data_IF_871168979662
#
_entry.id   IF_871168979662
#
_cell.length_a   1.000
_cell.length_b   1.000
_cell.length_c   1.000
_cell.angle_alpha   90.00
_cell.angle_beta   90.00
_cell.angle_gamma   90.00
#
_symmetry.space_group_name_H-M   'P 1'
#
loop_
_entity.id
_entity.type
_entity.pdbx_description
1 polymer ?
#
# COMPACT_ATOMS: atom_id res chain seq x y z
N UNK A 1 -10.68 31.20 9.02
CA UNK A 1 -10.10 31.10 7.89
C UNK A 1 -9.63 30.03 7.97
N UNK A 2 -10.73 28.94 7.29
CA UNK A 2 -10.17 27.03 7.19
C UNK A 2 -9.85 26.74 5.63
N UNK A 3 -10.74 27.66 5.15
CA UNK A 3 -10.31 27.29 3.93
C UNK A 3 -10.26 28.12 2.39
N UNK A 4 -9.07 28.75 2.95
CA UNK A 4 -8.29 29.61 1.86
C UNK A 4 -7.76 28.66 0.41
N UNK A 5 -7.79 29.34 -0.53
CA UNK A 5 -7.43 29.00 -2.02
C UNK A 5 -7.18 27.57 -1.81
N UNK A 6 -8.66 26.50 -2.23
CA UNK A 6 -8.67 25.46 -3.18
C UNK A 6 -8.13 25.18 -4.27
N UNK A 7 -7.03 24.79 -4.25
CA UNK A 7 -6.45 24.19 -5.50
C UNK A 7 -6.96 22.81 -5.99
N UNK A 8 -8.33 23.33 -6.48
CA UNK A 8 -9.86 22.87 -6.88
C UNK A 8 -9.44 21.60 -8.14
N UNK A 9 -8.23 21.82 -8.70
CA UNK A 9 -7.48 20.78 -9.68
C UNK A 9 -7.09 19.74 -8.76
N UNK A 10 -5.95 19.96 -7.83
CA UNK A 10 -5.43 18.76 -6.89
C UNK A 10 -6.98 17.80 -5.86
N UNK A 11 -7.87 18.83 -5.77
CA UNK A 11 -8.75 17.84 -4.85
C UNK A 11 -9.80 17.26 -5.86
N UNK A 12 -9.79 17.93 -6.94
CA UNK A 12 -10.95 16.87 -8.05
C UNK A 12 -9.88 15.78 -8.60
N UNK A 13 -8.69 15.68 -9.27
CA UNK A 13 -7.66 14.74 -9.28
C UNK A 13 -7.42 13.65 -8.59
N UNK A 14 -6.67 13.96 -7.44
CA UNK A 14 -6.41 13.46 -6.27
C UNK A 14 -7.61 12.63 -5.52
N UNK A 15 -8.41 13.50 -5.47
CA UNK A 15 -9.44 12.50 -4.75
C UNK A 15 -10.46 11.84 -5.80
N UNK A 16 -10.65 11.90 -6.95
CA UNK A 16 -11.79 11.22 -7.95
C UNK A 16 -10.97 10.12 -7.98
N UNK A 17 -9.69 10.14 -8.16
CA UNK A 17 -8.69 8.82 -8.55
C UNK A 17 -9.11 8.29 -6.95
N UNK A 18 -8.25 8.40 -5.89
CA UNK A 18 -8.24 7.79 -4.56
C UNK A 18 -9.77 7.49 -4.39
N UNK A 19 -10.95 8.14 -4.74
CA UNK A 19 -12.49 7.25 -3.90
C UNK A 19 -12.28 5.77 -4.54
N UNK A 20 -11.95 6.06 -6.19
CA UNK A 20 -12.45 5.03 -6.56
C UNK A 20 -11.71 3.90 -6.66
N UNK A 21 -9.94 3.73 -5.88
CA UNK A 21 -9.21 3.07 -5.16
C UNK A 21 -10.11 2.64 -3.65
N UNK A 22 -10.32 3.41 -3.15
CA UNK A 22 -10.92 3.40 -1.72
C UNK A 22 -12.43 2.43 -1.93
N UNK A 23 -13.03 2.91 -2.68
CA UNK A 23 -14.10 1.81 -3.24
C UNK A 23 -13.83 0.62 -3.60
N UNK A 24 -12.94 0.43 -5.04
CA UNK A 24 -12.71 -1.14 -5.42
C UNK A 24 -12.14 -1.29 -4.56
N UNK A 25 -11.12 -1.09 -3.50
CA UNK A 25 -10.47 -1.99 -2.51
C UNK A 25 -11.47 -2.54 -1.37
N UNK A 26 -12.42 -1.71 -0.67
CA UNK A 26 -13.48 -1.87 0.17
C UNK A 26 -13.75 -3.21 -0.77
N UNK A 27 -14.56 -3.05 -1.46
CA UNK A 27 -15.53 -4.12 -2.45
C UNK A 27 -14.96 -5.55 -2.50
N UNK A 28 -13.49 -5.25 -2.77
CA UNK A 28 -12.57 -6.20 -3.14
C UNK A 28 -12.78 -7.07 -1.15
N UNK A 29 -11.98 -6.41 -0.65
CA UNK A 29 -11.84 -7.21 1.20
C UNK A 29 -13.41 -7.08 1.45
N UNK A 30 -14.45 -6.55 0.87
CA UNK A 30 -15.70 -7.50 1.22
C UNK A 30 -16.01 -8.76 0.79
N UNK A 31 -15.92 -8.98 -1.00
CA UNK A 31 -15.92 -9.85 -1.77
C UNK A 31 -14.92 -11.14 -1.05
N UNK A 32 -13.72 -11.13 -0.58
CA UNK A 32 -13.12 -12.19 -0.01
C UNK A 32 -13.64 -12.36 0.91
N UNK A 33 -13.87 -11.63 2.59
CA UNK A 33 -14.97 -11.90 3.06
C UNK A 33 -15.88 -12.50 2.82
N UNK A 34 -16.66 -12.39 2.21
CA UNK A 34 -17.82 -12.95 2.12
C UNK A 34 -18.02 -14.52 1.15
N UNK A 35 -16.80 -14.71 0.93
CA UNK A 35 -16.40 -16.15 -0.22
C UNK A 35 -15.99 -16.74 1.19
N UNK A 36 -15.24 -16.82 2.21
CA UNK A 36 -14.59 -17.43 2.96
C UNK A 36 -14.03 -16.80 4.37
N UNK A 37 -14.15 -16.94 5.34
CA UNK A 37 -13.72 -16.54 6.50
C UNK A 37 -12.69 -17.11 7.42
N UNK A 38 -11.83 -18.35 6.56
CA UNK A 38 -10.89 -18.99 6.70
C UNK A 38 -9.65 -17.78 6.97
N UNK A 39 -8.41 -18.03 7.33
CA UNK A 39 -7.31 -16.92 8.15
C UNK A 39 -6.82 -16.78 6.89
N UNK A 40 -6.57 -17.40 5.83
CA UNK A 40 -6.29 -16.76 4.53
C UNK A 40 -6.92 -15.71 3.87
N UNK A 41 -7.93 -16.01 4.02
CA UNK A 41 -9.02 -15.08 2.96
C UNK A 41 -8.93 -13.46 3.64
N UNK A 42 -9.07 -14.38 5.56
CA UNK A 42 -9.23 -12.70 6.14
C UNK A 42 -7.72 -11.77 5.99
N UNK A 43 -7.01 -12.37 5.98
CA UNK A 43 -5.43 -11.97 5.93
C UNK A 43 -5.25 -10.85 3.97
N UNK A 44 -5.58 -11.75 3.31
CA UNK A 44 -5.87 -10.86 2.09
C UNK A 44 -6.69 -10.13 2.06
N UNK A 45 -8.03 -10.04 3.07
CA UNK A 45 -9.15 -9.24 2.75
C UNK A 45 -8.26 -7.98 3.78
N UNK A 46 -7.40 -8.14 4.71
CA UNK A 46 -6.95 -6.96 5.71
C UNK A 46 -6.15 -6.22 4.83
N UNK A 47 -5.43 -7.08 3.65
CA UNK A 47 -4.15 -6.17 2.75
C UNK A 47 -5.21 -5.01 2.09
N UNK A 48 -6.39 -5.09 1.35
CA UNK A 48 -7.31 -4.14 0.81
C UNK A 48 -7.61 -3.57 1.57
N UNK A 49 -8.04 -3.93 3.00
CA UNK A 49 -8.77 -2.93 4.19
C UNK A 49 -7.63 -2.19 4.31
N UNK A 50 -6.14 -2.23 4.84
CA UNK A 50 -5.36 -1.61 4.80
C UNK A 50 -5.00 -0.39 3.97
N UNK A 51 -4.67 -1.13 2.38
CA UNK A 51 -4.92 0.11 1.71
C UNK A 51 -5.77 1.26 1.30
N UNK A 52 -6.95 0.33 1.46
CA UNK A 52 -8.68 1.29 1.42
C UNK A 52 -8.03 2.69 2.52
N UNK A 53 -7.66 1.78 3.30
CA UNK A 53 -7.78 3.08 4.92
C UNK A 53 -6.89 4.48 4.71
N UNK A 54 -5.52 3.79 4.20
CA UNK A 54 -4.52 4.51 3.81
C UNK A 54 -4.74 5.39 3.16
N UNK A 55 -5.56 5.04 1.76
CA UNK A 55 -6.18 6.32 0.71
C UNK A 55 -7.19 7.10 1.11
N UNK A 56 -7.89 6.87 2.42
CA UNK A 56 -8.89 7.75 2.81
C UNK A 56 -8.28 8.87 3.82
N UNK A 57 -7.02 8.24 4.72
CA UNK A 57 -6.11 9.28 4.96
C UNK A 57 -5.42 10.42 4.42
N UNK A 58 -5.24 9.56 3.07
CA UNK A 58 -4.43 9.87 2.11
C UNK A 58 -5.42 11.41 1.14
N UNK A 59 -6.64 11.45 1.73
CA UNK A 59 -7.79 11.78 0.78
C UNK A 59 -7.94 12.98 1.74
N UNK A 60 -8.20 12.65 2.94
CA UNK A 60 -8.56 13.38 4.41
C UNK A 60 -7.55 14.71 4.44
N UNK A 61 -6.28 14.45 4.44
CA UNK A 61 -5.30 15.63 4.17
C UNK A 61 -5.02 16.81 3.40
N UNK A 62 -6.11 16.30 2.29
CA UNK A 62 -5.87 17.65 1.57
C UNK A 62 -6.66 18.60 1.39
N UNK A 63 -7.51 18.88 1.85
CA UNK A 63 -8.52 19.81 2.37
C UNK A 63 -7.45 20.63 3.55
N UNK A 64 -6.57 20.40 4.62
CA UNK A 64 -6.35 20.64 5.89
C UNK A 64 -4.91 21.50 5.36
N UNK A 65 -5.05 22.97 5.51
CA UNK A 65 -3.90 23.65 5.60
C UNK A 65 -3.47 24.05 6.79
N UNK A 66 -3.11 23.54 7.58
CA UNK A 66 -3.05 23.18 9.34
C UNK A 66 -1.45 22.35 9.33
N UNK A 67 -0.51 22.82 9.64
CA UNK A 67 0.61 21.62 9.76
C UNK A 67 0.55 20.57 10.44
N UNK A 68 0.08 20.46 11.59
CA UNK A 68 0.35 19.57 12.39
C UNK A 68 -0.85 18.21 12.28
N UNK A 69 -2.06 19.04 12.04
CA UNK A 69 -3.13 18.33 11.48
C UNK A 69 -2.75 16.95 9.83
N UNK A 70 -2.28 17.78 8.93
CA UNK A 70 -1.89 17.43 7.51
C UNK A 70 -0.75 16.32 7.40
N UNK A 71 0.01 16.66 8.72
CA UNK A 71 1.02 16.29 8.78
C UNK A 71 0.80 14.66 9.91
N UNK A 72 -0.16 14.54 10.60
CA UNK A 72 -0.81 13.45 11.39
C UNK A 72 -1.68 12.46 10.31
N UNK A 73 -2.43 13.25 9.90
CA UNK A 73 -3.18 12.29 8.82
C UNK A 73 -2.77 11.50 7.82
N UNK A 74 -1.41 12.56 6.98
CA UNK A 74 -0.78 11.89 6.37
C UNK A 74 0.32 10.81 6.53
N UNK A 75 1.04 10.94 8.07
CA UNK A 75 1.32 9.90 8.92
C UNK A 75 0.82 8.74 8.96
N UNK A 76 -0.69 8.47 9.01
CA UNK A 76 -1.73 7.43 9.24
C UNK A 76 -1.54 6.86 8.12
N UNK A 77 -1.89 7.87 6.50
CA UNK A 77 -1.85 7.23 5.59
C UNK A 77 -0.67 6.45 4.87
N UNK A 78 0.40 6.87 5.01
CA UNK A 78 1.75 6.31 5.04
C UNK A 78 1.93 4.61 5.75
N UNK A 79 1.59 5.23 7.03
CA UNK A 79 1.61 4.15 8.02
C UNK A 79 0.46 3.04 7.14
N UNK A 80 -0.71 2.96 6.93
CA UNK A 80 -1.33 2.11 6.32
C UNK A 80 -1.27 1.15 5.14
N UNK A 81 -0.95 2.43 3.63
CA UNK A 81 -0.41 2.29 2.58
C UNK A 81 0.95 1.24 2.32
N UNK A 82 1.92 1.41 3.55
CA UNK A 82 3.13 0.86 3.53
C UNK A 82 3.13 -0.31 4.26
N UNK A 83 2.32 -0.60 5.32
CA UNK A 83 2.30 -1.84 6.34
C UNK A 83 0.91 -2.70 5.51
N UNK A 84 0.39 -2.41 4.26
CA UNK A 84 -0.19 -3.25 3.00
C UNK A 84 0.49 -4.38 2.94
N UNK A 85 1.22 -4.32 2.29
CA UNK A 85 2.42 -5.42 1.51
C UNK A 85 2.78 -6.60 2.54
N UNK A 86 2.74 -5.93 4.01
CA UNK A 86 3.46 -6.85 4.71
C UNK A 86 1.95 -8.19 4.95
N UNK A 87 1.07 -7.94 4.93
CA UNK A 87 0.19 -8.69 4.76
C UNK A 87 -0.15 -9.47 3.63
N UNK A 88 0.35 -8.87 2.07
CA UNK A 88 0.47 -10.06 1.07
C UNK A 88 1.88 -10.89 1.51
N UNK A 89 2.70 -10.20 2.28
CA UNK A 89 3.65 -11.26 2.55
C UNK A 89 3.33 -12.14 3.34
N UNK A 90 2.68 -11.95 4.26
CA UNK A 90 1.87 -13.08 5.37
C UNK A 90 1.16 -13.75 4.70
N UNK A 91 0.28 -13.44 3.80
CA UNK A 91 -0.73 -14.08 2.80
C UNK A 91 -0.31 -15.25 2.17
N UNK A 92 1.57 -14.72 1.92
CA UNK A 92 1.81 -15.48 0.97
C UNK A 92 2.72 -16.80 1.46
N UNK A 93 2.86 -16.40 2.79
CA UNK A 93 3.58 -17.40 3.64
C UNK A 93 2.64 -18.64 4.32
N UNK A 94 1.70 -18.04 4.73
CA UNK A 94 0.07 -19.14 4.86
C UNK A 94 -0.07 -20.00 3.53
N UNK A 95 0.27 -19.40 2.62
CA UNK A 95 -0.21 -20.47 1.52
C UNK A 95 0.80 -21.71 1.16
N UNK A 96 2.23 -20.93 1.66
CA UNK A 96 3.49 -21.67 0.74
C UNK A 96 3.18 -22.97 2.25
N UNK A 97 3.22 -22.70 3.39
CA UNK A 97 3.88 -23.56 4.74
C UNK A 97 2.41 -24.03 4.94
N UNK A 98 1.39 -23.92 4.97
CA UNK A 98 0.33 -24.27 5.46
C UNK A 98 -0.34 -24.02 6.76
N UNK A 99 -1.68 -23.86 7.23
CA UNK A 99 -1.72 -22.99 8.25
C UNK A 99 -1.24 -23.89 9.73
N UNK A 100 -1.08 -25.38 9.77
CA UNK A 100 -0.40 -25.94 10.79
C UNK A 100 0.98 -25.47 11.08
N UNK A 101 1.91 -25.10 9.88
CA UNK A 101 3.44 -25.04 9.85
C UNK A 101 3.31 -23.43 10.26
N UNK A 102 2.39 -22.67 9.78
CA UNK A 102 2.76 -21.43 9.67
C UNK A 102 1.23 -21.10 10.83
N UNK A 103 1.88 -21.00 12.13
CA UNK A 103 0.51 -20.86 13.10
C UNK A 103 0.45 -19.21 13.34
N UNK A 104 -1.04 -18.96 14.09
CA UNK A 104 -1.53 -17.72 13.79
C UNK A 104 -0.77 -17.22 14.83
N UNK A 105 0.10 -17.87 15.58
CA UNK A 105 1.41 -16.66 16.72
C UNK A 105 2.26 -16.14 15.72
N UNK A 106 2.64 -17.14 14.88
CA UNK A 106 4.27 -16.63 13.97
C UNK A 106 3.59 -15.31 13.49
N UNK A 107 2.40 -15.90 12.76
CA UNK A 107 1.67 -14.65 11.72
C UNK A 107 1.33 -13.54 12.96
N UNK A 108 0.70 -13.29 13.85
CA UNK A 108 0.76 -11.98 14.93
C UNK A 108 2.41 -11.73 15.23
N UNK A 109 3.32 -12.37 15.45
CA UNK A 109 4.54 -12.17 15.73
C UNK A 109 5.45 -11.15 14.52
N UNK A 110 5.26 -11.73 13.31
CA UNK A 110 5.40 -11.27 12.19
C UNK A 110 4.78 -9.77 11.65
N UNK A 111 3.67 -9.73 12.21
CA UNK A 111 2.87 -8.47 11.78
C UNK A 111 3.88 -7.43 12.78
N UNK A 112 3.50 -8.16 13.95
CA UNK A 112 3.79 -7.01 15.23
C UNK A 112 5.15 -6.26 14.87
N UNK A 113 6.12 -6.97 14.48
CA UNK A 113 7.36 -6.74 14.47
C UNK A 113 7.40 -5.82 13.28
N UNK A 114 6.79 -6.21 11.99
CA UNK A 114 6.44 -4.92 11.13
C UNK A 114 6.36 -3.84 11.38
N UNK A 115 5.72 -4.33 11.82
CA UNK A 115 4.23 -2.59 12.45
C UNK A 115 5.21 -1.75 13.29
N UNK A 116 5.68 -2.62 14.47
CA UNK A 116 6.76 -1.73 15.56
C UNK A 116 7.47 -1.77 14.87
N UNK A 117 8.72 -1.90 13.76
CA UNK A 117 9.42 -1.07 13.40
C UNK A 117 9.82 0.41 12.45
N UNK A 118 8.21 -0.05 11.80
CA UNK A 118 7.59 0.61 10.94
C UNK A 118 7.03 2.14 11.56
N UNK A 119 6.26 1.70 12.91
CA UNK A 119 5.68 3.24 13.08
C UNK A 119 6.87 3.83 14.33
N UNK A 120 7.83 3.27 15.02
CA UNK A 120 8.86 3.76 15.53
C UNK A 120 9.78 4.73 14.68
N UNK A 121 9.83 4.16 13.26
CA UNK A 121 11.11 5.06 12.63
C UNK A 121 9.97 5.95 11.76
N UNK A 122 8.46 5.91 11.53
CA UNK A 122 7.65 7.01 11.44
C UNK A 122 7.77 8.25 12.36
N UNK A 123 7.63 7.45 13.75
CA UNK A 123 7.77 8.53 14.87
C UNK A 123 8.85 9.34 14.78
N UNK A 124 9.87 8.74 14.65
CA UNK A 124 11.35 9.39 15.30
C UNK A 124 11.85 9.88 13.98
N UNK A 125 12.17 9.14 12.63
CA UNK A 125 12.55 10.10 11.58
C UNK A 125 11.63 11.03 10.88
N UNK A 126 10.60 10.20 10.73
CA UNK A 126 9.27 11.11 9.85
C UNK A 126 8.83 12.27 10.43
N UNK A 127 8.33 11.63 11.79
CA UNK A 127 7.60 13.56 12.98
C UNK A 127 9.06 13.99 13.50
N UNK A 128 9.68 13.29 13.85
CA UNK A 128 10.49 13.90 15.27
C UNK A 128 11.93 14.81 14.47
N UNK A 129 12.49 13.96 13.42
CA UNK A 129 13.36 14.48 12.55
C UNK A 129 13.00 15.26 11.07
N UNK A 130 11.67 15.31 11.37
CA UNK A 130 11.19 15.99 9.75
C UNK A 130 11.46 15.38 8.58
N UNK A 131 11.25 14.12 8.77
CA UNK A 131 11.45 13.35 7.80
C UNK A 131 10.54 13.41 6.79
N UNK A 132 9.10 13.86 6.93
CA UNK A 132 8.43 14.35 5.78
C UNK A 132 7.32 15.86 6.57
N UNK A 133 7.79 16.39 5.49
CA UNK A 133 7.07 18.02 5.72
C UNK A 133 5.46 18.18 4.72
N UNK A 134 4.75 18.41 5.25
CA UNK A 134 3.41 19.31 4.96
C UNK A 134 3.58 20.71 4.95
N UNK A 135 3.28 21.44 4.16
CA UNK A 135 3.66 23.25 5.30
C UNK A 135 2.86 24.12 3.73
N UNK A 136 2.99 25.30 4.26
CA UNK A 136 3.12 26.46 2.87
C UNK A 136 4.23 26.20 2.37
N UNK A 137 5.38 26.12 2.36
CA UNK A 137 6.66 25.84 1.37
C UNK A 137 7.03 24.57 0.56
N UNK A 138 6.36 23.83 0.93
CA UNK A 138 5.75 22.75 0.26
C UNK A 138 4.58 22.86 -1.41
N UNK A 139 4.00 23.48 -0.86
CA UNK A 139 2.91 23.62 -1.44
C UNK A 139 1.80 23.03 -0.97
N UNK A 140 1.37 22.49 0.86
CA UNK A 140 1.00 21.99 1.47
C UNK A 140 1.06 20.11 0.79
N UNK A 141 2.02 19.77 -0.27
CA UNK A 141 2.47 18.45 -0.83
C UNK A 141 3.22 18.14 0.31
N UNK A 142 3.35 16.49 0.68
CA UNK A 142 4.25 15.70 1.26
C UNK A 142 5.22 16.10 0.54
N UNK A 143 6.92 16.31 1.30
CA UNK A 143 7.93 16.49 1.07
C UNK A 143 8.70 15.76 1.70
N UNK A 144 9.36 14.28 0.97
CA UNK A 144 10.45 13.60 1.95
C UNK A 144 11.81 14.00 1.92
N UNK A 145 12.54 14.13 2.81
CA UNK A 145 14.19 13.92 3.21
C UNK A 145 14.63 13.01 2.66
N UNK A 146 15.75 12.94 2.50
CA UNK A 146 16.35 11.83 1.83
C UNK A 146 16.89 11.06 2.72
N UNK A 147 17.01 11.03 4.19
CA UNK A 147 17.14 10.08 5.16
C UNK A 147 16.08 9.38 5.51
N UNK A 148 14.94 9.70 5.11
CA UNK A 148 13.40 8.96 5.37
C UNK A 148 13.26 8.48 3.93
N UNK A 149 13.40 8.83 3.31
CA UNK A 149 13.12 8.41 1.05
C UNK A 149 14.26 6.83 1.62
N UNK A 150 15.37 7.06 1.43
CA UNK A 150 16.35 5.79 1.97
C UNK A 150 15.82 5.05 2.42
N UNK A 151 15.34 5.16 3.68
CA UNK A 151 14.35 3.91 4.93
C UNK A 151 13.55 3.22 4.13
N UNK A 152 12.22 4.06 3.61
CA UNK A 152 11.04 3.79 2.80
C UNK A 152 11.53 2.94 2.12
N UNK A 153 12.23 3.36 1.28
CA UNK A 153 12.53 2.48 0.17
C UNK A 153 13.49 1.15 0.54
N UNK A 154 13.97 1.21 1.43
CA UNK A 154 14.57 -0.44 2.22
C UNK A 154 13.57 -1.10 3.07
N UNK A 155 12.80 -0.51 3.81
CA UNK A 155 11.82 -1.00 4.07
C UNK A 155 11.04 -1.93 3.67
N UNK A 156 10.68 -0.86 2.64
CA UNK A 156 9.17 -1.80 1.24
C UNK A 156 10.36 -2.77 0.25
N UNK A 157 11.91 -2.55 0.00
CA UNK A 157 12.63 -3.43 -0.41
C UNK A 157 12.35 -4.76 0.45
N UNK A 158 12.59 -4.55 1.98
CA UNK A 158 12.75 -6.34 2.93
C UNK A 158 11.32 -6.74 2.90
N UNK A 159 10.34 -6.11 2.23
CA UNK A 159 9.04 -6.99 2.20
C UNK A 159 8.95 -7.57 0.42
N UNK A 160 9.40 -6.06 -0.39
CA UNK A 160 8.87 -6.76 -1.60
C UNK A 160 9.57 -8.09 -2.40
N UNK A 161 11.35 -8.18 -1.89
CA UNK A 161 11.97 -8.94 -2.23
C UNK A 161 11.42 -10.74 -1.74
N UNK A 162 11.25 -10.77 -0.32
CA UNK A 162 10.19 -12.13 0.21
C UNK A 162 9.22 -12.11 -0.69
N UNK A 163 8.40 -11.07 -0.63
CA UNK A 163 6.80 -11.18 -1.76
C UNK A 163 6.94 -12.32 -2.74
N UNK A 164 8.49 -11.54 -3.31
CA UNK A 164 8.22 -11.92 -4.84
C UNK A 164 8.84 -13.57 -5.03
N UNK A 165 9.81 -13.94 -4.06
CA UNK A 165 10.59 -14.91 -4.19
C UNK A 165 9.23 -16.35 -3.50
N UNK A 166 8.53 -15.87 -2.91
CA UNK A 166 7.85 -16.57 -2.31
C UNK A 166 6.52 -16.74 -3.23
N UNK A 167 6.04 -16.00 -4.06
CA UNK A 167 5.08 -15.64 -4.65
C UNK A 167 5.45 -17.08 -5.93
N UNK A 168 6.80 -16.41 -6.61
CA UNK A 168 7.23 -17.37 -7.62
C UNK A 168 7.73 -18.89 -7.11
N UNK A 169 8.02 -19.14 -5.40
CA UNK A 169 8.18 -20.44 -5.56
C UNK A 169 6.88 -20.82 -5.31
N UNK A 170 5.70 -20.61 -5.38
CA UNK A 170 4.49 -21.06 -5.40
C UNK A 170 3.51 -21.43 -6.30
N UNK A 171 3.81 -20.39 -7.57
CA UNK A 171 3.97 -20.56 -9.49
C UNK A 171 4.50 -21.90 -9.75
N UNK A 172 5.93 -22.38 -9.01
CA UNK A 172 6.63 -23.35 -9.48
C UNK A 172 6.16 -24.57 -8.97
N UNK A 173 5.52 -24.57 -7.89
CA UNK A 173 4.95 -25.64 -7.00
C UNK A 173 3.54 -26.05 -8.00
N UNK A 174 3.00 -25.71 -8.52
CA UNK A 174 1.70 -25.64 -9.05
C UNK A 174 1.88 -26.51 -9.91
N UNK A 175 0.97 -27.58 -10.17
CA UNK A 175 0.89 -28.61 -10.97
C UNK A 175 -0.27 -28.38 -12.62
N UNK A 176 -1.23 -28.02 -12.10
CA UNK A 176 -2.14 -27.49 -12.28
C UNK A 176 -1.76 -26.21 -13.33
N UNK A 177 -2.39 -26.41 -15.07
CA UNK A 177 -2.34 -25.12 -15.62
C UNK A 177 -3.23 -24.21 -15.38
N UNK A 178 -4.14 -24.40 -14.72
CA UNK A 178 -5.28 -23.48 -14.86
C UNK A 178 -4.90 -22.55 -13.48
N UNK A 179 -4.36 -23.01 -12.16
CA UNK A 179 -4.00 -22.30 -11.31
C UNK A 179 -2.75 -21.76 -11.76
N UNK A 180 -1.67 -22.07 -12.40
CA UNK A 180 -0.71 -21.22 -12.75
C UNK A 180 -0.73 -20.04 -13.94
N UNK A 181 -1.89 -20.41 -14.65
CA UNK A 181 -2.53 -18.95 -15.39
C UNK A 181 -2.88 -17.84 -14.84
N UNK A 182 -3.92 -18.00 -13.22
CA UNK A 182 -3.88 -17.08 -12.33
C UNK A 182 -3.38 -16.80 -11.39
N UNK A 183 -2.71 -17.43 -11.22
CA UNK A 183 -0.98 -16.88 -10.52
C UNK A 183 -0.58 -15.63 -11.05
N UNK A 184 -0.12 -16.37 -12.35
CA UNK A 184 0.51 -15.56 -13.38
C UNK A 184 -0.09 -14.02 -13.50
N UNK A 185 -1.34 -13.92 -13.29
CA UNK A 185 -2.26 -12.61 -13.19
C UNK A 185 -2.04 -12.01 -11.88
N UNK A 186 -2.02 -13.25 -10.53
CA UNK A 186 -1.25 -12.23 -9.57
C UNK A 186 -0.10 -11.96 -9.36
N UNK A 187 0.96 -12.67 -10.09
CA UNK A 187 2.05 -12.06 -10.04
C UNK A 187 2.29 -10.53 -10.93
N UNK A 188 1.84 -10.40 -12.00
CA UNK A 188 1.51 -9.39 -12.73
C UNK A 188 1.16 -7.89 -11.95
N UNK A 189 0.32 -8.54 -11.52
CA UNK A 189 -0.76 -7.83 -10.15
C UNK A 189 0.51 -6.99 -9.14
N UNK A 190 1.05 -8.02 -8.69
CA UNK A 190 1.78 -7.47 -7.78
C UNK A 190 3.17 -6.86 -7.63
N UNK A 191 3.98 -6.78 -9.15
CA UNK A 191 4.83 -6.46 -10.13
C UNK A 191 4.63 -5.02 -9.67
N UNK A 192 3.15 -5.05 -10.63
CA UNK A 192 2.42 -3.55 -10.91
C UNK A 192 2.20 -2.92 -9.92
N UNK A 193 1.34 -3.39 -8.81
CA UNK A 193 1.36 -2.65 -7.31
C UNK A 193 2.32 -2.56 -6.76
N UNK A 194 3.83 -3.02 -6.82
CA UNK A 194 5.25 -2.99 -6.15
C UNK A 194 5.67 -1.81 -7.26
N UNK A 195 5.79 -1.57 -8.74
CA UNK A 195 5.89 -0.63 -9.19
C UNK A 195 5.37 0.83 -8.95
N UNK A 196 3.77 0.83 -8.74
CA UNK A 196 3.25 1.93 -8.46
C UNK A 196 3.73 2.77 -6.57
N UNK A 197 4.32 1.44 -5.81
CA UNK A 197 4.21 2.10 -4.72
C UNK A 197 5.96 2.62 -4.39
N UNK A 198 6.60 2.18 -5.30
CA UNK A 198 8.32 2.96 -5.32
C UNK A 198 7.94 3.87 -6.14
N UNK A 199 7.69 4.18 -7.11
CA UNK A 199 7.08 5.44 -8.05
C UNK A 199 6.19 6.05 -7.23
N UNK A 200 5.42 6.03 -6.76
CA UNK A 200 4.93 6.79 -5.39
C UNK A 200 6.03 7.78 -4.39
N UNK A 201 6.87 7.12 -3.74
CA UNK A 201 8.36 7.18 -3.31
C UNK A 201 8.50 8.21 -3.99
N UNK A 202 8.85 7.53 -5.10
CA UNK A 202 9.94 8.79 -5.90
C UNK A 202 9.38 9.66 -6.10
N UNK A 203 7.87 10.01 -6.61
CA UNK A 203 6.95 11.63 -7.13
C UNK A 203 7.15 12.21 -6.09
N UNK A 204 7.20 11.97 -4.63
CA UNK A 204 7.16 12.61 -3.30
C UNK A 204 8.27 13.05 -3.23
N UNK A 205 9.40 12.05 -3.29
CA UNK A 205 11.10 12.33 -2.79
C UNK A 205 11.17 13.33 -3.99
N UNK A 206 11.21 13.35 -5.10
CA UNK A 206 12.06 14.33 -6.56
C UNK A 206 10.96 16.09 -6.56
N UNK A 207 10.09 16.01 -6.31
CA UNK A 207 9.01 16.69 -6.31
C UNK A 207 9.03 17.76 -7.99
N UNK A 208 9.53 16.89 -8.87
CA UNK A 208 9.36 17.36 -10.30
C UNK A 208 8.22 17.32 -11.24
N UNK A 209 8.11 18.80 -11.37
CA UNK A 209 6.37 18.97 -12.60
C UNK A 209 6.36 18.28 -13.37
N UNK A 210 7.47 17.70 -14.37
CA UNK A 210 7.28 16.42 -15.51
C UNK A 210 6.67 15.13 -14.73
N UNK A 211 7.91 14.71 -13.87
CA UNK A 211 7.55 13.30 -13.34
C UNK A 211 6.17 13.47 -12.68
N UNK A 212 5.49 14.62 -12.35
CA UNK A 212 4.22 14.98 -11.19
C UNK A 212 2.98 14.50 -12.50
N UNK A 213 3.52 15.37 -13.32
CA UNK A 213 2.36 15.36 -14.55
C UNK A 213 2.44 13.90 -14.85
N UNK A 214 3.15 13.17 -15.43
CA UNK A 214 3.30 11.44 -15.95
C UNK A 214 2.56 10.89 -14.73
N UNK A 215 3.39 10.60 -13.72
CA UNK A 215 2.88 10.22 -12.64
C UNK A 215 1.63 10.26 -12.09
N UNK A 216 0.73 11.51 -12.46
CA UNK A 216 -0.84 11.33 -12.34
C UNK A 216 -1.72 10.63 -13.36
N UNK A 217 -1.48 10.39 -14.73
CA UNK A 217 -1.64 9.31 -15.45
C UNK A 217 -1.08 7.96 -15.20
N UNK A 218 -0.20 7.74 -14.44
CA UNK A 218 0.63 5.95 -14.39
C UNK A 218 -0.60 5.61 -12.93
N UNK A 219 -0.58 6.72 -12.38
CA UNK A 219 -1.13 6.05 -10.87
C UNK A 219 -2.53 5.32 -10.66
N UNK A 220 -3.42 5.58 -11.40
CA UNK A 220 -4.71 5.23 -11.40
C UNK A 220 -5.03 3.71 -11.96
N UNK A 221 -3.42 2.90 -12.60
CA UNK A 221 -3.26 1.79 -12.81
C UNK A 221 -3.24 1.25 -11.99
N UNK A 222 -2.77 1.64 -10.34
CA UNK A 222 -3.32 0.65 -9.03
C UNK A 222 -4.47 -0.11 -8.75
N UNK A 223 -5.56 0.67 -9.63
CA UNK A 223 -7.00 -0.72 -9.93
C UNK A 223 -6.53 -1.15 -10.37
N UNK A 224 -6.21 -1.37 -11.54
CA UNK A 224 -5.83 -2.52 -12.47
C UNK A 224 -5.14 -3.29 -11.98
N UNK A 225 -3.80 -3.70 -11.35
CA UNK A 225 -2.88 -4.07 -10.75
C UNK A 225 -3.66 -4.46 -9.37
N UNK A 226 -4.46 -3.99 -8.60
CA UNK A 226 -5.35 -4.26 -7.71
C UNK A 226 -6.21 -5.22 -7.70
N UNK A 227 -7.10 -5.46 -8.59
CA UNK A 227 -7.96 -6.11 -9.40
C UNK A 227 -7.32 -7.64 -9.94
N UNK A 228 -6.19 -7.36 -10.18
CA UNK A 228 -5.23 -8.63 -11.02
C UNK A 228 -4.62 -9.30 -9.48
N UNK A 229 -4.37 -9.22 -8.74
CA UNK A 229 -4.13 -9.45 -7.34
C UNK A 229 -5.22 -10.38 -6.55
N UNK A 230 -6.36 -9.54 -6.70
CA UNK A 230 -7.88 -9.77 -6.40
C UNK A 230 -8.33 -11.06 -7.32
N UNK A 231 -8.00 -10.83 -8.41
CA UNK A 231 -8.39 -12.06 -9.84
C UNK A 231 -7.73 -13.04 -9.66
N UNK A 232 -6.40 -12.99 -9.62
CA UNK A 232 -5.49 -14.14 -9.47
C UNK A 232 -5.32 -15.37 -8.63
N UNK A 233 -6.18 -14.93 -6.83
CA UNK A 233 -6.06 -15.29 -5.99
C UNK A 233 -7.83 -16.14 -5.85
N UNK A 234 -8.55 -15.15 -6.62
CA UNK A 234 -9.87 -15.21 -5.66
C UNK A 234 -10.91 -16.05 -6.38
N UNK A 235 -10.85 -17.53 -7.12
CA UNK A 235 -11.59 -18.55 -7.53
C UNK A 235 -11.74 -19.71 -6.73
N UNK A 236 -10.41 -20.47 -6.25
CA UNK A 236 -10.98 -21.46 -5.83
C UNK A 236 -9.64 -22.03 -4.62
N UNK A 237 -9.26 -20.95 -4.01
CA UNK A 237 -8.26 -21.53 -2.74
C UNK A 237 -9.17 -21.56 -1.25
#
# INVERSE_FOLDING_TARGET
MILQSFDFSRLIGVALNQSFVIILFFLMSYLILRRNKNRLSKTFASFYLCEAVGFIFGMLYLPFKINLLANILYFFAILFIFFGPTLLLTFLLILLQSEVIFTKKKQMIILSIYFMIYLIILLIIGLLLEGFQINESTGWRPHYSLPFFMFLVTYVSTIVVPTMYFSITIYQKFQNPQLKSRWVQFLIGMVGFMFILYGLMLYIFWSNELYRFIWGFISPAVIIFGYLIYRGTGRQL
#
